data_IF_752002635916
#
_entry.id   IF_752002635916
#
_cell.length_a   1.000
_cell.length_b   1.000
_cell.length_c   1.000
_cell.angle_alpha   90.00
_cell.angle_beta   90.00
_cell.angle_gamma   90.00
#
_symmetry.space_group_name_H-M   'P 1'
#
loop_
_entity.id
_entity.type
_entity.pdbx_description
1 polymer ?
#
# COMPACT_ATOMS: atom_id res chain seq x y z
N UNK A 1 59.62 6.19 21.59
CA UNK A 1 59.17 5.62 19.51
C UNK A 1 57.62 5.33 19.80
N UNK A 2 56.70 5.46 21.12
CA UNK A 2 55.31 4.52 21.04
C UNK A 2 54.57 5.19 20.60
N UNK A 3 54.11 6.45 20.81
CA UNK A 3 53.03 7.48 20.68
C UNK A 3 52.46 7.24 19.57
N UNK A 4 53.36 7.18 18.23
CA UNK A 4 52.85 7.61 17.14
C UNK A 4 52.10 6.15 16.42
N UNK A 5 52.03 5.26 16.66
CA UNK A 5 52.02 4.23 15.95
C UNK A 5 50.19 3.51 16.62
N UNK A 6 50.21 4.45 18.09
CA UNK A 6 48.89 4.16 18.88
C UNK A 6 47.88 4.62 18.13
N UNK A 7 48.14 6.00 18.02
CA UNK A 7 47.26 7.31 16.96
C UNK A 7 46.79 6.50 15.48
N UNK A 8 47.90 6.09 14.89
CA UNK A 8 47.48 5.52 13.24
C UNK A 8 46.48 4.00 13.98
N UNK A 9 46.08 3.47 14.29
CA UNK A 9 45.44 2.21 14.76
C UNK A 9 44.51 2.83 15.14
N UNK A 10 44.12 3.87 16.20
CA UNK A 10 42.71 4.05 16.23
C UNK A 10 42.21 4.72 15.43
N UNK A 11 42.40 5.67 14.53
CA UNK A 11 41.95 6.50 13.27
C UNK A 11 41.48 5.55 12.06
N UNK A 12 42.41 4.58 12.22
CA UNK A 12 41.87 3.39 11.39
C UNK A 12 40.48 2.74 11.70
N UNK A 13 40.51 1.90 12.78
CA UNK A 13 39.18 1.81 13.59
C UNK A 13 37.82 2.84 13.26
N UNK A 14 38.01 3.90 13.67
CA UNK A 14 36.90 4.72 13.37
C UNK A 14 36.76 4.57 11.85
N UNK A 15 37.28 5.01 11.06
CA UNK A 15 36.86 4.98 9.76
C UNK A 15 36.33 3.85 8.84
N UNK A 16 36.87 2.51 9.40
CA UNK A 16 36.13 1.28 9.05
C UNK A 16 34.85 1.26 9.59
N UNK A 17 34.13 1.58 10.47
CA UNK A 17 33.27 1.28 11.18
C UNK A 17 31.88 2.47 10.12
N UNK A 18 32.41 3.41 9.76
CA UNK A 18 31.80 4.50 9.42
C UNK A 18 31.22 4.33 7.68
N UNK A 19 32.08 3.46 6.63
CA UNK A 19 31.92 3.33 5.52
C UNK A 19 31.31 2.44 5.34
N UNK A 20 30.82 1.19 6.40
CA UNK A 20 30.15 0.43 6.55
C UNK A 20 28.27 0.92 6.73
N UNK A 21 28.45 1.98 7.54
CA UNK A 21 26.90 2.52 8.16
C UNK A 21 26.45 3.54 6.66
N UNK A 22 27.50 4.18 5.88
CA UNK A 22 26.85 4.59 4.93
C UNK A 22 26.39 3.81 3.69
N UNK A 23 27.43 2.68 3.87
CA UNK A 23 26.47 1.63 2.68
C UNK A 23 25.41 0.81 3.25
N UNK A 24 25.01 0.74 4.41
CA UNK A 24 24.24 0.41 5.37
C UNK A 24 22.67 1.01 5.00
N UNK A 25 22.71 2.54 5.18
CA UNK A 25 21.98 3.43 4.85
C UNK A 25 21.46 3.31 3.61
N UNK A 26 22.64 3.32 2.30
CA UNK A 26 22.28 3.48 1.37
C UNK A 26 21.48 2.16 0.73
N UNK A 27 21.97 0.90 1.30
CA UNK A 27 21.28 -0.36 1.21
C UNK A 27 19.45 0.27 1.99
N UNK A 28 19.62 0.04 2.68
CA UNK A 28 18.37 0.51 3.60
C UNK A 28 17.23 1.59 2.73
N UNK A 29 17.63 2.78 1.65
CA UNK A 29 17.08 3.67 0.91
C UNK A 29 16.34 2.98 -0.16
N UNK A 30 17.69 2.04 -0.58
CA UNK A 30 17.15 1.37 -2.27
C UNK A 30 16.10 0.38 -1.73
N UNK A 31 16.07 -0.74 -0.89
CA UNK A 31 15.01 -1.65 -0.06
C UNK A 31 13.44 -1.12 0.49
N UNK A 32 13.63 0.70 0.71
CA UNK A 32 12.49 1.48 0.85
C UNK A 32 11.96 1.74 -0.81
N UNK A 33 12.74 2.40 -1.31
CA UNK A 33 12.23 2.25 -2.51
C UNK A 33 11.82 1.06 -3.07
N UNK A 34 12.10 0.00 -3.48
CA UNK A 34 11.93 -1.12 -3.88
C UNK A 34 10.57 -1.88 -3.23
N UNK A 35 10.59 -1.56 -2.16
CA UNK A 35 9.33 -1.46 -1.08
C UNK A 35 8.13 -0.62 -1.66
N UNK A 36 8.06 0.20 -1.71
CA UNK A 36 7.16 1.69 -2.66
C UNK A 36 7.07 0.78 -3.89
N UNK A 37 7.93 0.72 -4.49
CA UNK A 37 7.67 -0.03 -5.88
C UNK A 37 6.47 -0.81 -6.05
N UNK A 38 7.21 -2.43 -5.20
CA UNK A 38 6.32 -2.92 -4.92
C UNK A 38 4.92 -2.70 -4.41
N UNK A 39 4.47 -2.30 -3.25
CA UNK A 39 3.65 -1.61 -2.91
C UNK A 39 2.48 -0.97 -3.94
N UNK A 40 3.27 0.08 -4.51
CA UNK A 40 2.51 0.68 -5.54
C UNK A 40 1.61 -0.01 -7.07
N UNK A 41 2.84 -1.03 -7.17
CA UNK A 41 2.37 -2.58 -8.18
C UNK A 41 1.37 -3.02 -7.89
N UNK A 42 1.64 -3.32 -6.65
CA UNK A 42 0.55 -4.88 -5.90
C UNK A 42 -0.79 -3.34 -5.80
N UNK A 43 -1.00 -2.31 -5.33
CA UNK A 43 -2.12 -1.24 -5.38
C UNK A 43 -2.45 -0.94 -6.41
N UNK A 44 -2.14 -0.66 -7.68
CA UNK A 44 -2.59 -0.81 -9.29
C UNK A 44 -3.20 -2.06 -9.43
N UNK A 45 -3.10 -2.94 -9.15
CA UNK A 45 -3.40 -4.48 -9.73
C UNK A 45 -4.30 -4.52 -8.95
N UNK A 46 -4.89 -4.30 -7.74
CA UNK A 46 -5.80 -4.41 -7.06
C UNK A 46 -6.54 -3.42 -7.34
N UNK A 47 -6.90 -2.19 -7.79
CA UNK A 47 -7.84 -1.40 -8.52
C UNK A 47 -7.89 -2.18 -10.01
N UNK A 48 -7.19 -2.69 -10.41
CA UNK A 48 -7.68 -3.81 -11.75
C UNK A 48 -9.10 -3.95 -11.41
N UNK A 49 -10.09 -3.56 -12.68
CA UNK A 49 -11.67 -3.88 -13.09
C UNK A 49 -11.70 -5.39 -12.86
N UNK A 50 -10.58 -6.01 -13.47
CA UNK A 50 -10.62 -8.35 -13.31
C UNK A 50 -10.25 -8.26 -12.47
N UNK A 51 -9.25 -7.62 -11.26
CA UNK A 51 -9.05 -8.15 -9.65
C UNK A 51 -10.60 -7.86 -9.01
N UNK A 52 -10.90 -6.48 -9.12
CA UNK A 52 -12.09 -6.23 -8.51
C UNK A 52 -13.33 -6.87 -8.58
N UNK A 53 -13.55 -7.62 -9.79
CA UNK A 53 -14.80 -8.46 -10.12
C UNK A 53 -14.19 -9.59 -9.55
N UNK A 54 -13.21 -10.21 -9.03
CA UNK A 54 -12.99 -11.56 -8.05
C UNK A 54 -13.41 -11.59 -7.02
N UNK A 55 -13.89 -9.95 -6.52
CA UNK A 55 -13.95 -9.89 -4.85
C UNK A 55 -15.43 -10.72 -4.84
N UNK A 56 -15.47 -11.30 -3.41
CA UNK A 56 -16.65 -12.14 -2.89
C UNK A 56 -18.42 -10.95 -3.09
N UNK A 57 -18.22 -10.81 -3.80
CA UNK A 57 -20.10 -9.82 -3.87
C UNK A 57 -20.56 -10.19 -3.89
N UNK A 58 -21.50 -10.01 -3.51
CA UNK A 58 -23.12 -10.56 -2.56
C UNK A 58 -24.31 -9.59 -3.24
N UNK A 59 -24.88 -10.07 -4.08
CA UNK A 59 -26.49 -9.29 -4.76
C UNK A 59 -27.04 -8.76 -3.57
N UNK A 60 -27.97 -7.45 -3.46
CA UNK A 60 -28.79 -7.28 -2.99
C UNK A 60 -29.64 -8.29 -2.98
N UNK A 61 -30.63 -8.14 -1.76
CA UNK A 61 -31.88 -8.84 -2.20
C UNK A 61 -32.83 -8.06 -2.79
N UNK A 62 -33.01 -7.03 -3.33
CA UNK A 62 -33.52 -6.17 -3.91
C UNK A 62 -32.94 -4.89 -4.62
N UNK A 63 -33.17 -4.91 -6.15
CA UNK A 63 -31.98 -3.91 -6.97
C UNK A 63 -31.35 -4.11 -7.91
N UNK A 64 -30.14 -3.41 -8.30
CA UNK A 64 -29.37 -3.27 -9.18
C UNK A 64 -28.11 -2.86 -8.47
N UNK A 65 -27.35 -3.61 -8.11
CA UNK A 65 -26.02 -3.86 -7.39
C UNK A 65 -25.42 -4.86 -6.25
N UNK A 66 -24.50 -4.92 -5.96
CA UNK A 66 -23.90 -6.31 -5.16
C UNK A 66 -22.94 -4.91 -4.40
N UNK A 67 -22.31 -5.66 -2.86
CA UNK A 67 -21.99 -5.38 -1.93
C UNK A 67 -20.56 -6.63 -0.89
N UNK A 68 -19.78 -5.65 -0.34
CA UNK A 68 -18.66 -6.73 0.55
C UNK A 68 -18.99 -5.75 1.75
N UNK A 69 -18.28 -7.08 2.35
CA UNK A 69 -17.59 -5.81 3.92
C UNK A 69 -16.50 -4.79 3.41
N UNK A 70 -16.06 -4.18 3.49
CA UNK A 70 -15.37 -3.39 3.80
C UNK A 70 -13.91 -3.88 4.53
N UNK A 71 -13.78 -4.21 5.68
CA UNK A 71 -12.86 -4.96 6.38
C UNK A 71 -12.19 -6.19 5.77
N UNK A 72 -12.68 -6.33 4.25
CA UNK A 72 -12.33 -7.91 3.59
C UNK A 72 -10.72 -7.48 3.53
N UNK A 73 -9.60 -8.34 3.44
CA UNK A 73 -8.17 -8.26 3.33
C UNK A 73 -7.83 -7.69 1.78
N UNK A 74 -8.47 -8.32 0.88
CA UNK A 74 -8.41 -8.04 -0.38
C UNK A 74 -9.37 -6.88 -1.04
N UNK A 75 -10.07 -6.22 -0.03
CA UNK A 75 -11.02 -4.94 -0.34
C UNK A 75 -10.30 -4.04 0.02
N UNK A 76 -9.61 -4.00 1.31
CA UNK A 76 -9.00 -3.03 2.15
C UNK A 76 -8.31 -1.84 1.11
N UNK A 77 -7.98 -2.02 0.25
CA UNK A 77 -6.99 -1.06 -0.83
C UNK A 77 -8.41 0.07 -1.57
N UNK A 78 -9.26 -0.65 -2.02
CA UNK A 78 -10.74 -0.29 -2.62
C UNK A 78 -11.13 0.80 -1.06
N UNK A 79 -11.23 0.08 -0.14
CA UNK A 79 -11.82 0.75 1.32
C UNK A 79 -11.04 2.28 1.29
N UNK A 80 -9.49 1.98 1.35
CA UNK A 80 -8.58 3.22 1.59
C UNK A 80 -8.94 4.10 0.47
N UNK A 81 -9.14 3.81 -1.20
CA UNK A 81 -9.49 4.70 -1.69
C UNK A 81 -10.61 5.80 -2.10
N UNK A 82 -11.19 4.38 -1.16
CA UNK A 82 -12.81 5.37 -1.77
C UNK A 82 -12.86 6.15 -0.07
N UNK A 83 -12.36 6.11 1.08
CA UNK A 83 -12.40 6.74 2.13
C UNK A 83 -11.86 8.04 1.84
N UNK A 84 -10.59 7.93 0.92
CA UNK A 84 -9.78 9.27 0.62
C UNK A 84 -10.50 10.60 0.11
N UNK A 85 -11.92 9.93 -0.98
CA UNK A 85 -12.73 10.63 -2.00
C UNK A 85 -13.83 11.47 -1.27
N UNK A 86 -14.17 12.68 -1.07
CA UNK A 86 -14.97 13.40 -0.83
C UNK A 86 -16.55 12.65 -1.74
N UNK A 87 -17.59 11.84 -0.60
CA UNK A 87 -18.93 11.40 -0.97
C UNK A 87 -18.82 9.90 -1.03
N UNK A 88 -17.43 9.27 -0.62
CA UNK A 88 -16.63 7.97 -0.19
C UNK A 88 -17.46 7.27 -1.59
N UNK A 89 -17.24 7.89 -3.09
CA UNK A 89 -17.35 7.01 -4.09
C UNK A 89 -16.78 7.13 -5.28
N UNK A 90 -16.17 6.07 -5.85
CA UNK A 90 -15.26 5.94 -7.22
C UNK A 90 -15.75 5.10 -8.04
N UNK A 91 -15.42 5.99 -9.46
CA UNK A 91 -16.01 5.00 -10.82
C UNK A 91 -14.59 4.41 -11.16
N UNK A 92 -14.40 3.08 -11.42
CA UNK A 92 -13.80 1.94 -12.07
C UNK A 92 -14.15 1.23 -12.92
N UNK A 93 -13.91 1.52 -14.39
CA UNK A 93 -14.28 0.77 -15.41
C UNK A 93 -16.05 1.30 -15.65
N UNK A 94 -16.63 -0.25 -15.83
CA UNK A 94 -18.16 -0.10 -16.18
C UNK A 94 -19.01 0.37 -14.65
N UNK A 95 -18.19 0.46 -13.08
CA UNK A 95 -18.68 0.24 -11.77
C UNK A 95 -18.49 1.32 -11.45
N UNK A 96 -19.53 1.47 -10.37
CA UNK A 96 -19.84 2.84 -9.61
C UNK A 96 -19.59 2.05 -7.90
N UNK A 97 -18.62 2.61 -7.08
CA UNK A 97 -18.17 1.88 -6.39
C UNK A 97 -18.04 3.50 -4.78
N UNK A 98 -19.35 2.70 -3.92
CA UNK A 98 -19.30 3.17 -2.61
C UNK A 98 -19.42 2.88 -1.41
N UNK A 99 -18.70 3.33 -0.66
CA UNK A 99 -18.59 2.98 1.00
C UNK A 99 -19.66 3.59 1.86
N UNK A 100 -20.19 2.41 2.36
CA UNK A 100 -21.70 2.97 2.76
C UNK A 100 -21.91 2.04 4.19
N UNK A 101 -23.10 2.18 4.92
CA UNK A 101 -23.58 1.60 6.54
C UNK A 101 -22.75 2.73 7.38
N UNK A 102 -23.66 2.35 8.53
CA UNK A 102 -23.15 3.08 9.52
C UNK A 102 -22.16 3.06 10.11
N UNK A 103 -21.18 2.40 9.84
CA UNK A 103 -20.47 2.75 10.05
C UNK A 103 -19.27 2.62 9.23
N UNK A 104 -19.34 2.65 8.19
CA UNK A 104 -18.88 2.76 6.73
C UNK A 104 -17.75 1.32 6.22
N UNK A 105 -19.30 0.12 7.22
CA UNK A 105 -18.46 -1.01 7.06
C UNK A 105 -19.08 -1.79 5.91
N UNK A 106 -19.71 -1.56 4.86
CA UNK A 106 -19.68 -2.04 3.52
C UNK A 106 -18.96 -1.35 2.01
N UNK A 107 -18.89 -1.83 1.41
CA UNK A 107 -18.85 -1.37 0.20
C UNK A 107 -19.24 -2.10 -1.09
N UNK A 108 -20.05 -0.59 -1.83
CA UNK A 108 -21.11 -1.22 -2.77
C UNK A 108 -20.80 -1.21 -4.22
N UNK A 109 -21.29 -1.96 -4.96
CA UNK A 109 -20.92 -1.49 -6.22
C UNK A 109 -22.30 -1.47 -7.33
N UNK A 110 -22.57 -0.81 -8.02
CA UNK A 110 -23.25 -0.78 -9.46
C UNK A 110 -22.80 -0.81 -10.74
N UNK A 111 -23.10 -1.72 -11.78
CA UNK A 111 -23.11 -1.35 -12.70
C UNK A 111 -23.72 0.07 -13.73
N UNK A 112 -22.79 0.58 -13.80
CA UNK A 112 -22.84 2.26 -14.93
C UNK A 112 -24.23 1.72 -16.12
N UNK A 113 -25.02 1.68 -15.98
CA UNK A 113 -25.58 1.32 -17.52
C UNK A 113 -25.94 3.18 -18.25
#
# INVERSE_FOLDING_TARGET
MKARVSIQKADKIYSLELEDIEDWQKAFRELEAKLELWLKNKIEVALDPGFLDKLPWQPYANGRGEWIKADLADAQELREKLSEIPGFMLKIGDYQYRLQGDRLQFISRRRLT
#
